data_IF_791145170803
#
_entry.id   IF_791145170803
#
_cell.length_a   1.000
_cell.length_b   1.000
_cell.length_c   1.000
_cell.angle_alpha   90.00
_cell.angle_beta   90.00
_cell.angle_gamma   90.00
#
_symmetry.space_group_name_H-M   'P 1'
#
loop_
_entity.id
_entity.type
_entity.pdbx_description
1 polymer ?
#
# COMPACT_ATOMS: atom_id res chain seq x y z
N UNK A 1 -11.76 7.65 3.68
CA UNK A 1 -12.06 6.44 2.35
C UNK A 1 -10.74 5.48 2.83
N UNK A 2 -9.62 6.06 2.42
CA UNK A 2 -8.27 5.04 3.18
C UNK A 2 -8.66 4.10 4.16
N UNK A 3 -8.94 5.03 5.09
CA UNK A 3 -8.89 4.05 6.37
C UNK A 3 -10.00 3.13 6.66
N UNK A 4 -11.64 3.43 5.69
CA UNK A 4 -12.75 2.77 5.62
C UNK A 4 -12.13 1.35 4.77
N UNK A 5 -11.71 1.59 4.04
CA UNK A 5 -11.09 0.60 3.19
C UNK A 5 -10.33 -0.73 3.90
N UNK A 6 -8.91 -0.02 4.21
CA UNK A 6 -8.26 -0.94 5.06
C UNK A 6 -8.84 -1.59 6.36
N UNK A 7 -9.27 -0.98 7.17
CA UNK A 7 -9.75 -1.26 8.42
C UNK A 7 -10.86 -2.44 8.14
N UNK A 8 -12.28 -2.28 7.41
CA UNK A 8 -13.03 -3.03 7.10
C UNK A 8 -12.69 -4.22 6.42
N UNK A 9 -11.68 -4.36 5.35
CA UNK A 9 -11.09 -5.52 4.52
C UNK A 9 -10.18 -6.31 6.03
N UNK A 10 -9.63 -5.56 6.99
CA UNK A 10 -8.60 -6.45 7.88
C UNK A 10 -9.71 -6.95 8.90
N UNK A 11 -10.87 -5.77 9.17
CA UNK A 11 -11.65 -7.26 10.16
C UNK A 11 -12.15 -8.48 9.80
N UNK A 12 -12.66 -7.95 8.18
CA UNK A 12 -12.91 -9.30 7.32
C UNK A 12 -12.29 -10.38 7.52
N UNK A 13 -10.41 -9.82 7.17
CA UNK A 13 -9.68 -11.24 7.35
C UNK A 13 -9.55 -11.27 8.61
N UNK A 14 -9.37 -11.07 9.53
CA UNK A 14 -9.56 -11.38 11.02
C UNK A 14 -10.37 -12.21 11.30
N UNK A 15 -11.96 -11.88 10.97
CA UNK A 15 -12.99 -12.51 11.08
C UNK A 15 -13.12 -13.63 10.69
N UNK A 16 -12.51 -14.29 9.58
CA UNK A 16 -12.55 -15.51 8.28
C UNK A 16 -11.44 -16.44 8.87
N UNK A 17 -10.73 -16.03 9.46
CA UNK A 17 -9.68 -16.44 10.62
C UNK A 17 -10.53 -17.14 11.82
N UNK A 18 -10.77 -16.08 12.15
CA UNK A 18 -11.60 -16.40 13.45
C UNK A 18 -12.61 -17.97 13.06
N UNK A 19 -13.88 -17.88 12.04
CA UNK A 19 -14.19 -18.82 11.56
C UNK A 19 -13.49 -20.03 11.66
N UNK A 20 -12.46 -20.09 10.53
CA UNK A 20 -11.39 -20.94 10.86
C UNK A 20 -10.98 -22.11 11.61
N UNK A 21 -10.39 -21.12 12.75
CA UNK A 21 -9.78 -21.32 13.92
C UNK A 21 -10.48 -22.01 14.99
N UNK A 22 -12.02 -21.52 14.66
CA UNK A 22 -12.99 -22.66 15.69
C UNK A 22 -13.61 -23.93 14.70
N UNK A 23 -13.35 -24.07 13.11
CA UNK A 23 -13.87 -25.34 12.66
C UNK A 23 -15.34 -24.96 12.52
N UNK A 24 -15.91 -25.95 12.60
CA UNK A 24 -17.53 -25.92 12.29
C UNK A 24 -18.24 -25.39 13.46
N UNK A 25 -17.63 -25.33 14.58
CA UNK A 25 -18.42 -24.59 15.49
C UNK A 25 -18.15 -22.98 15.02
N UNK A 26 -17.13 -22.32 14.29
CA UNK A 26 -17.17 -20.91 14.19
C UNK A 26 -18.31 -20.64 13.00
N UNK A 27 -19.11 -21.27 12.01
CA UNK A 27 -19.43 -21.01 11.40
C UNK A 27 -21.45 -21.58 11.94
N UNK A 28 -21.51 -22.20 12.86
CA UNK A 28 -22.57 -22.52 13.56
C UNK A 28 -22.87 -21.04 14.36
N UNK A 29 -24.31 -20.85 14.32
CA UNK A 29 -24.94 -19.88 15.05
C UNK A 29 -24.68 -19.79 16.86
N UNK A 30 -24.34 -21.12 17.24
CA UNK A 30 -24.16 -21.07 18.51
C UNK A 30 -23.18 -20.25 19.22
N UNK A 31 -22.03 -20.37 18.28
CA UNK A 31 -21.03 -18.92 18.73
C UNK A 31 -20.84 -17.89 17.89
N UNK A 32 -20.22 -17.11 18.59
CA UNK A 32 -20.35 -15.81 18.44
C UNK A 32 -19.34 -15.44 16.91
N UNK A 33 -18.78 -16.18 16.54
CA UNK A 33 -17.92 -15.84 15.40
C UNK A 33 -18.53 -15.52 13.91
N UNK A 34 -19.89 -16.58 13.92
CA UNK A 34 -20.59 -16.43 12.79
C UNK A 34 -21.23 -15.24 12.62
N UNK A 35 -21.91 -14.25 13.76
CA UNK A 35 -22.13 -12.92 13.90
C UNK A 35 -21.51 -11.76 13.81
N UNK A 36 -19.73 -12.26 14.30
CA UNK A 36 -18.75 -11.51 13.98
C UNK A 36 -18.02 -11.73 12.42
N UNK A 37 -18.56 -12.31 11.92
CA UNK A 37 -18.25 -12.34 10.70
C UNK A 37 -18.77 -12.16 9.54
N UNK A 38 -20.47 -12.30 10.09
CA UNK A 38 -21.51 -10.98 9.00
C UNK A 38 -21.56 -9.93 9.30
N UNK A 39 -21.29 -9.02 10.67
CA UNK A 39 -21.13 -7.77 11.05
C UNK A 39 -19.52 -7.21 10.16
N UNK A 40 -18.73 -7.75 10.18
CA UNK A 40 -17.48 -7.59 9.98
C UNK A 40 -17.56 -7.58 8.42
N UNK A 41 -18.32 -8.48 7.11
CA UNK A 41 -19.11 -8.18 5.97
C UNK A 41 -19.55 -7.47 5.70
N UNK A 42 -20.32 -7.08 6.15
CA UNK A 42 -21.48 -5.88 5.60
C UNK A 42 -20.61 -4.62 5.93
N UNK A 43 -19.53 -4.23 6.67
CA UNK A 43 -18.38 -2.95 6.97
C UNK A 43 -18.35 -2.46 5.23
N UNK A 44 -17.91 -3.49 4.32
CA UNK A 44 -17.21 -3.26 2.99
C UNK A 44 -18.43 -2.97 2.09
N UNK A 45 -19.61 -2.66 2.68
CA UNK A 45 -20.78 -2.82 1.91
C UNK A 45 -21.23 -1.31 2.17
N UNK A 46 -22.07 -1.10 3.43
CA UNK A 46 -22.11 0.23 3.68
C UNK A 46 -21.42 1.73 3.68
N UNK A 47 -22.04 2.58 3.72
CA UNK A 47 -21.56 4.01 3.93
C UNK A 47 -20.45 4.60 2.93
N UNK A 48 -20.68 3.95 1.72
CA UNK A 48 -20.17 3.79 0.11
C UNK A 48 -19.23 2.22 0.51
N UNK A 49 -19.27 1.75 -1.04
CA UNK A 49 -18.40 0.38 -0.57
C UNK A 49 -17.27 0.79 -0.63
N UNK A 50 -16.48 -0.34 -0.79
CA UNK A 50 -15.18 -0.27 -0.44
C UNK A 50 -14.34 0.08 -1.98
N UNK A 51 -14.86 -0.18 -3.09
CA UNK A 51 -14.85 0.43 -4.93
C UNK A 51 -14.93 1.99 -4.86
N UNK A 52 -16.20 2.09 -4.03
CA UNK A 52 -16.51 3.32 -4.18
C UNK A 52 -15.53 4.22 -3.99
N UNK A 53 -15.17 4.00 -2.39
CA UNK A 53 -14.40 4.49 -1.55
C UNK A 53 -12.78 4.34 -1.93
N UNK A 54 -12.13 3.26 -2.63
CA UNK A 54 -10.80 3.65 -3.27
C UNK A 54 -11.31 4.49 -4.49
N UNK A 55 -11.99 4.68 -5.24
CA UNK A 55 -12.00 5.66 -6.84
C UNK A 55 -12.45 6.86 -5.95
N UNK A 56 -12.67 7.32 -5.03
CA UNK A 56 -13.16 8.18 -4.29
C UNK A 56 -11.75 8.95 -3.74
N UNK A 57 -10.56 8.03 -3.23
CA UNK A 57 -9.55 8.42 -2.27
C UNK A 57 -8.51 8.91 -3.14
N UNK A 58 -8.14 7.81 -4.38
CA UNK A 58 -7.58 8.93 -5.42
C UNK A 58 -8.10 10.17 -6.42
N UNK A 59 -9.35 10.13 -6.50
CA UNK A 59 -10.11 11.34 -7.06
C UNK A 59 -10.19 12.58 -6.32
N UNK A 60 -10.13 12.37 -4.83
CA UNK A 60 -9.88 13.19 -3.89
C UNK A 60 -8.53 13.82 -4.15
N UNK A 61 -7.90 13.17 -4.09
CA UNK A 61 -6.28 13.70 -3.76
C UNK A 61 -6.07 14.21 -5.22
N UNK A 62 -6.39 13.80 -6.41
CA UNK A 62 -6.21 14.55 -7.63
C UNK A 62 -6.45 15.73 -7.75
N UNK A 63 -7.97 15.92 -7.69
CA UNK A 63 -8.76 17.11 -7.73
C UNK A 63 -8.11 18.18 -6.22
N UNK A 64 -7.74 17.91 -5.53
CA UNK A 64 -6.75 18.46 -4.36
C UNK A 64 -4.98 18.80 -5.41
N UNK A 65 -4.58 18.33 -5.37
CA UNK A 65 -3.42 18.41 -6.33
C UNK A 65 -3.58 19.87 -7.84
N UNK A 66 -4.85 19.39 -8.17
CA UNK A 66 -5.07 20.08 -9.71
C UNK A 66 -5.65 21.47 -8.67
N UNK A 67 -5.95 21.59 -7.31
CA UNK A 67 -5.88 22.47 -7.11
C UNK A 67 -5.53 23.80 -6.47
N UNK A 68 -4.15 22.62 -6.57
CA UNK A 68 -2.85 23.80 -5.83
C UNK A 68 -2.58 22.93 -4.10
N UNK A 69 -3.73 22.57 -3.71
CA UNK A 69 -3.80 22.33 -2.38
C UNK A 69 -2.44 21.37 -1.69
N UNK A 70 -2.31 20.44 -2.88
CA UNK A 70 -0.90 19.37 -2.29
C UNK A 70 -0.09 19.10 -3.49
N UNK A 71 1.18 19.46 -3.44
CA UNK A 71 2.00 19.17 -4.57
C UNK A 71 2.26 17.70 -4.70
N UNK A 72 1.69 17.28 -6.10
CA UNK A 72 1.52 16.26 -6.81
C UNK A 72 2.81 15.92 -8.00
N UNK A 73 2.39 17.13 -8.77
CA UNK A 73 2.74 17.08 -9.69
C UNK A 73 4.19 17.83 -9.90
N UNK A 74 4.51 18.45 -9.40
CA UNK A 74 6.17 18.28 -8.73
C UNK A 74 7.00 16.96 -8.94
N UNK A 75 6.68 16.56 -7.84
CA UNK A 75 7.02 15.37 -6.97
C UNK A 75 7.07 13.98 -8.63
N UNK A 76 5.85 14.12 -9.10
CA UNK A 76 5.63 13.12 -10.31
C UNK A 76 6.45 13.52 -11.17
N UNK A 77 6.41 14.43 -11.68
CA UNK A 77 7.64 15.24 -12.73
C UNK A 77 9.03 14.72 -12.68
N UNK A 78 9.49 14.66 -10.99
CA UNK A 78 10.78 14.26 -10.70
C UNK A 78 10.70 12.91 -10.59
N UNK A 79 9.65 12.26 -10.40
CA UNK A 79 9.90 10.92 -10.62
C UNK A 79 9.89 10.26 -12.33
N UNK A 80 9.43 11.25 -13.33
CA UNK A 80 9.83 10.60 -14.30
C UNK A 80 11.12 10.95 -15.33
N UNK A 81 11.66 11.90 -14.72
CA UNK A 81 13.61 12.58 -14.98
C UNK A 81 13.97 11.37 -14.06
N UNK A 82 13.78 10.98 -12.91
CA UNK A 82 14.78 9.98 -12.11
C UNK A 82 14.65 8.54 -13.14
N UNK A 83 13.24 8.14 -13.87
CA UNK A 83 13.57 6.94 -14.01
C UNK A 83 14.06 7.28 -15.58
N UNK A 84 14.18 8.15 -16.41
CA UNK A 84 14.89 8.44 -17.50
C UNK A 84 16.79 8.67 -17.14
N UNK A 85 17.00 8.81 -16.18
CA UNK A 85 18.13 9.01 -14.81
C UNK A 85 19.05 7.65 -14.96
N UNK A 86 20.38 8.07 -14.81
CA UNK A 86 21.10 6.65 -14.59
C UNK A 86 20.96 6.66 -13.14
N UNK A 87 20.39 5.71 -12.45
CA UNK A 87 20.64 5.12 -11.45
C UNK A 87 22.02 5.41 -10.73
N UNK A 88 21.38 6.28 -9.36
CA UNK A 88 23.00 6.44 -8.33
C UNK A 88 22.95 4.82 -7.80
N UNK A 89 24.21 4.91 -7.33
CA UNK A 89 24.82 3.24 -6.89
C UNK A 89 24.89 3.61 -5.16
N UNK A 90 24.51 4.54 -4.57
CA UNK A 90 24.66 4.65 -2.98
C UNK A 90 24.25 3.60 -2.75
N UNK A 91 25.16 3.37 -1.83
CA UNK A 91 24.74 2.42 -0.43
C UNK A 91 24.31 3.09 0.51
N UNK A 92 22.62 3.20 0.81
CA UNK A 92 22.45 3.56 2.17
C UNK A 92 23.08 3.45 3.09
N UNK A 93 23.19 3.76 4.33
CA UNK A 93 23.56 2.97 5.97
C UNK A 93 22.12 2.79 6.29
N UNK A 94 21.78 1.38 6.49
CA UNK A 94 20.30 0.72 7.10
C UNK A 94 21.14 0.09 8.44
N UNK A 95 21.61 0.55 8.97
CA UNK A 95 22.56 0.40 10.41
C UNK A 95 21.64 0.53 11.82
N UNK A 96 20.66 1.68 11.64
CA UNK A 96 19.33 1.94 12.05
C UNK A 96 18.25 1.43 12.07
N UNK A 97 17.52 1.72 13.17
CA UNK A 97 16.02 0.65 13.25
C UNK A 97 15.07 1.65 12.04
N UNK A 98 14.76 0.60 11.00
CA UNK A 98 13.54 1.08 10.05
C UNK A 98 14.21 1.84 9.19
N UNK A 99 15.75 1.95 9.04
CA UNK A 99 16.36 2.97 8.07
C UNK A 99 16.09 2.45 6.53
N UNK A 100 16.10 1.12 5.78
CA UNK A 100 15.72 0.35 4.73
C UNK A 100 14.03 0.49 4.55
N UNK A 101 13.76 0.32 5.64
CA UNK A 101 11.91 0.24 5.62
C UNK A 101 11.41 1.69 5.30
N UNK A 102 11.98 2.76 5.67
CA UNK A 102 11.94 3.83 5.00
C UNK A 102 12.12 4.24 3.84
N UNK A 103 13.23 3.70 3.72
CA UNK A 103 13.93 4.11 1.73
C UNK A 103 12.86 3.26 1.48
N UNK A 104 12.16 2.25 1.61
CA UNK A 104 10.98 1.10 1.17
C UNK A 104 9.86 2.56 0.68
N UNK A 105 9.64 2.63 1.72
CA UNK A 105 8.10 3.50 1.67
C UNK A 105 8.19 4.93 1.15
N UNK A 106 9.68 5.19 0.30
CA UNK A 106 9.86 6.45 -0.07
C UNK A 106 9.82 6.04 -1.18
N UNK A 107 10.63 4.88 -1.82
CA UNK A 107 10.41 4.40 -3.20
C UNK A 107 9.06 3.86 -3.54
N UNK A 108 7.74 3.37 -2.91
CA UNK A 108 6.44 3.06 -3.07
C UNK A 108 6.21 4.05 -3.18
N UNK A 109 6.08 5.41 -2.58
CA UNK A 109 5.60 6.71 -3.06
C UNK A 109 5.34 7.17 -4.27
N UNK A 110 6.94 6.77 -4.41
CA UNK A 110 7.20 6.82 -6.28
C UNK A 110 6.43 5.88 -7.29
N UNK A 111 6.39 4.30 -6.49
CA UNK A 111 5.47 3.90 -7.54
C UNK A 111 4.11 5.13 -7.90
N UNK A 112 3.66 5.26 -6.80
CA UNK A 112 1.79 5.97 -6.82
C UNK A 112 2.19 6.94 -7.33
N UNK A 113 3.54 7.93 -7.63
CA UNK A 113 3.32 9.17 -8.23
C UNK A 113 3.55 8.87 -9.66
N UNK A 114 4.31 7.58 -9.98
CA UNK A 114 4.75 7.34 -11.42
C UNK A 114 3.37 7.27 -12.29
N UNK A 115 2.47 5.97 -11.38
CA UNK A 115 1.16 5.43 -12.25
C UNK A 115 -0.01 6.63 -12.33
N UNK A 116 -0.26 7.65 -10.70
CA UNK A 116 -1.01 8.61 -10.84
C UNK A 116 -0.35 10.04 -11.74
N UNK A 117 0.63 10.08 -11.71
CA UNK A 117 1.00 11.35 -12.41
C UNK A 117 0.65 10.71 -14.51
N UNK A 118 1.34 9.68 -14.83
CA UNK A 118 1.52 9.23 -16.16
C UNK A 118 0.11 9.32 -16.26
N UNK A 119 -1.02 8.39 -15.50
CA UNK A 119 -2.10 8.57 -15.65
C UNK A 119 -3.36 9.69 -15.89
N UNK A 120 -2.67 10.34 -15.16
CA UNK A 120 -3.27 12.34 -14.99
C UNK A 120 -2.89 12.99 -16.38
N UNK A 121 -1.92 12.52 -17.03
CA UNK A 121 -1.05 13.30 -18.11
C UNK A 121 -1.62 12.72 -19.57
N UNK A 122 -1.96 11.38 -19.47
CA UNK A 122 -2.92 10.86 -20.42
C UNK A 122 -4.16 10.90 -20.81
N UNK A 123 -4.87 10.36 -19.52
CA UNK A 123 -6.38 11.33 -19.20
C UNK A 123 -6.98 12.38 -18.70
N UNK A 124 -6.27 13.04 -18.33
CA UNK A 124 -6.83 14.34 -17.63
C UNK A 124 -8.37 13.94 -17.06
N UNK A 125 -9.31 14.88 -17.94
CA UNK A 125 -10.79 14.75 -17.17
C UNK A 125 -11.23 13.40 -17.37
N UNK A 126 -10.69 12.69 -18.35
CA UNK A 126 -11.64 11.46 -18.94
C UNK A 126 -10.98 10.24 -17.56
N UNK A 127 -10.09 10.49 -16.84
CA UNK A 127 -9.60 9.36 -15.84
C UNK A 127 -10.63 9.12 -15.11
N UNK A 128 -11.57 9.98 -14.68
CA UNK A 128 -12.84 9.12 -13.65
C UNK A 128 -13.56 7.88 -14.23
N UNK A 129 -13.08 7.86 -15.63
CA UNK A 129 -13.77 6.58 -16.65
C UNK A 129 -13.04 5.33 -16.94
N UNK A 130 -11.59 5.58 -16.48
CA UNK A 130 -11.21 4.16 -15.96
C UNK A 130 -10.82 3.65 -14.10
N UNK A 131 -12.09 3.31 -14.35
CA UNK A 131 -11.88 2.62 -12.68
C UNK A 131 -11.05 1.59 -11.98
N UNK A 132 -10.60 0.53 -13.18
CA UNK A 132 -9.60 -0.50 -13.04
C UNK A 132 -8.17 0.46 -12.77
N UNK A 133 -7.93 1.11 -13.30
CA UNK A 133 -6.62 2.23 -12.81
C UNK A 133 -6.98 2.91 -12.07
N UNK A 134 -8.00 3.30 -11.51
CA UNK A 134 -8.18 4.32 -10.23
C UNK A 134 -7.67 2.86 -9.42
N UNK A 135 -8.85 2.16 -9.01
CA UNK A 135 -8.41 0.89 -7.95
C UNK A 135 -7.28 0.45 -8.05
N UNK A 136 -6.34 0.24 -9.27
CA UNK A 136 -4.83 0.01 -8.97
C UNK A 136 -4.13 0.63 -8.16
N UNK A 137 -4.25 2.17 -8.75
CA UNK A 137 -3.44 3.82 -7.92
C UNK A 137 -4.36 3.46 -6.20
N UNK A 138 -5.47 3.20 -6.44
CA UNK A 138 -5.41 3.17 -5.24
C UNK A 138 -5.61 2.03 -3.58
N UNK A 139 -5.28 0.64 -4.20
CA UNK A 139 -4.50 -0.15 -3.62
C UNK A 139 -3.38 0.38 -2.91
N UNK A 140 -2.56 0.67 -4.40
CA UNK A 140 -1.10 1.75 -4.06
C UNK A 140 -0.83 2.59 -3.05
N UNK A 141 -1.73 3.47 -2.93
CA UNK A 141 -2.11 4.78 -2.02
C UNK A 141 -2.35 4.26 -0.98
N UNK A 142 -3.28 3.55 -0.76
CA UNK A 142 -3.74 2.01 0.85
C UNK A 142 -2.41 1.87 1.63
N UNK A 143 -1.51 0.57 0.71
CA UNK A 143 -1.01 0.20 1.15
C UNK A 143 0.58 1.23 1.56
N UNK A 144 0.79 2.41 1.20
CA UNK A 144 1.86 3.41 1.27
C UNK A 144 1.57 4.14 2.53
N UNK A 145 0.16 4.02 2.74
CA UNK A 145 -0.66 4.79 3.60
C UNK A 145 -0.42 4.21 5.02
N UNK A 146 -0.82 2.69 5.15
CA UNK A 146 -1.21 1.43 6.29
C UNK A 146 0.38 1.70 6.73
N UNK A 147 1.26 1.06 5.40
CA UNK A 147 3.04 0.61 5.87
C UNK A 147 3.65 2.06 6.46
N UNK A 148 3.53 3.45 6.13
CA UNK A 148 4.14 4.61 7.04
C UNK A 148 3.52 4.84 8.64
N UNK A 149 2.43 4.42 8.32
CA UNK A 149 1.58 4.94 9.66
C UNK A 149 1.99 3.72 10.85
N UNK A 150 2.06 2.55 10.66
CA UNK A 150 2.54 1.12 10.96
C UNK A 150 3.99 1.78 11.46
N UNK A 151 4.63 1.71 10.79
CA UNK A 151 6.05 2.28 10.60
C UNK A 151 6.53 3.39 11.95
N UNK A 152 5.68 4.47 11.91
CA UNK A 152 6.01 5.45 12.35
C UNK A 152 5.19 5.10 14.06
N UNK A 153 4.23 4.46 14.07
CA UNK A 153 3.60 3.88 15.39
C UNK A 153 4.46 3.18 16.18
N UNK A 154 5.46 2.13 15.18
CA UNK A 154 6.12 1.00 16.06
C UNK A 154 7.63 2.07 16.69
N UNK A 155 7.65 2.73 15.15
CA UNK A 155 9.45 3.95 15.77
C UNK A 155 9.02 4.45 16.92
N UNK A 156 7.97 5.37 17.04
CA UNK A 156 7.17 5.78 18.18
C UNK A 156 7.12 5.34 19.60
N UNK A 157 6.83 3.98 19.31
CA UNK A 157 6.37 3.04 20.77
C UNK A 157 8.10 2.51 21.18
N UNK A 158 8.63 2.16 20.07
CA UNK A 158 10.22 1.90 20.40
C UNK A 158 11.19 2.39 20.57
N UNK A 159 11.05 4.38 20.86
CA UNK A 159 11.93 5.16 21.12
C UNK A 159 11.03 5.33 22.58
N UNK A 160 9.71 5.04 22.79
CA UNK A 160 9.42 5.26 24.56
C UNK A 160 9.39 4.22 25.43
N UNK A 161 9.36 2.92 25.04
CA UNK A 161 9.78 1.60 25.71
C UNK A 161 10.95 0.78 25.48
N UNK A 162 11.66 1.33 24.42
CA UNK A 162 12.88 0.62 24.20
C UNK A 162 12.67 -1.00 22.91
N UNK A 163 13.47 -0.87 22.19
CA UNK A 163 13.39 -1.84 20.88
C UNK A 163 13.26 -3.33 21.78
N UNK A 164 13.78 -3.39 22.27
CA UNK A 164 13.30 -4.91 23.21
C UNK A 164 11.69 -5.31 22.91
N UNK A 165 11.44 -4.28 24.39
CA UNK A 165 10.32 -4.51 24.57
C UNK A 165 9.01 -4.24 23.50
N UNK A 166 9.75 -4.08 22.45
CA UNK A 166 8.35 -3.93 20.84
C UNK A 166 9.02 -5.12 19.87
N UNK A 167 10.17 -5.79 20.41
CA UNK A 167 10.09 -6.88 18.59
C UNK A 167 9.39 -7.39 18.26
N UNK A 168 8.31 -7.82 18.98
CA UNK A 168 6.81 -8.27 17.99
C UNK A 168 6.24 -7.32 17.46
N UNK A 169 5.72 -6.00 17.61
CA UNK A 169 5.84 -4.98 16.87
C UNK A 169 6.42 -4.66 15.95
N UNK A 170 7.69 -4.26 16.01
CA UNK A 170 9.13 -4.31 15.16
C UNK A 170 8.73 -5.36 13.62
N UNK A 171 8.96 -6.96 14.14
CA UNK A 171 9.06 -7.87 13.06
C UNK A 171 7.58 -7.94 12.29
N UNK A 172 6.32 -7.67 12.99
CA UNK A 172 5.09 -7.39 12.56
C UNK A 172 5.30 -6.08 11.33
N UNK A 173 5.52 -5.04 12.01
CA UNK A 173 5.89 -3.93 10.84
C UNK A 173 6.70 -4.00 9.88
N UNK A 174 8.02 -5.44 10.23
CA UNK A 174 8.72 -5.76 9.03
C UNK A 174 7.89 -6.65 7.85
N UNK A 175 7.09 -7.43 8.76
CA UNK A 175 6.20 -8.47 7.69
C UNK A 175 5.53 -7.63 6.99
N UNK A 176 4.42 -6.99 7.72
CA UNK A 176 3.79 -5.85 6.81
C UNK A 176 4.32 -5.02 5.83
N UNK A 177 5.43 -4.46 5.73
CA UNK A 177 5.79 -3.74 4.67
C UNK A 177 6.36 -4.76 3.67
N UNK A 178 7.20 -5.77 3.96
CA UNK A 178 7.62 -6.74 3.12
C UNK A 178 6.11 -7.47 2.25
N UNK A 179 4.83 -7.61 2.64
CA UNK A 179 3.63 -7.49 1.87
C UNK A 179 2.92 -6.81 1.19
N UNK A 180 3.64 -5.67 1.72
CA UNK A 180 2.89 -4.22 1.04
C UNK A 180 3.52 -3.66 -0.52
N UNK A 181 5.42 -4.35 0.20
CA UNK A 181 5.48 -4.08 -1.56
C UNK A 181 5.01 -5.31 -2.54
N UNK A 182 4.82 -6.42 -2.18
CA UNK A 182 4.17 -7.31 -2.84
C UNK A 182 3.19 -6.53 -3.76
N UNK A 183 2.00 -6.63 -2.91
CA UNK A 183 0.90 -5.95 -3.10
C UNK A 183 1.25 -4.77 -4.18
N UNK A 184 2.19 -3.72 -4.03
CA UNK A 184 2.48 -2.20 -5.01
C UNK A 184 2.98 -2.96 -5.76
N UNK A 185 3.96 -4.00 -5.98
CA UNK A 185 4.48 -4.47 -6.83
C UNK A 185 2.92 -4.93 -8.19
N UNK A 186 2.36 -5.79 -7.23
CA UNK A 186 0.94 -6.37 -8.22
C UNK A 186 0.35 -5.41 -9.06
N UNK A 187 -0.22 -4.30 -8.16
CA UNK A 187 -0.84 -3.39 -8.29
C UNK A 187 -0.57 -2.24 -9.43
N UNK A 188 0.70 -2.12 -9.45
CA UNK A 188 1.71 -1.53 -10.36
C UNK A 188 1.54 -1.74 -11.46
N UNK A 189 2.00 -3.10 -11.43
CA UNK A 189 2.03 -3.59 -12.71
C UNK A 189 0.65 -3.93 -13.55
N UNK A 190 -0.29 -3.88 -12.83
CA UNK A 190 -1.63 -4.08 -13.57
C UNK A 190 -2.05 -2.71 -13.88
N UNK A 191 -1.60 -1.55 -12.86
CA UNK A 191 -2.43 -0.51 -13.73
C UNK A 191 -1.34 0.23 -14.70
N UNK A 192 0.04 -0.09 -14.55
CA UNK A 192 0.96 0.22 -15.77
C UNK A 192 0.29 -0.20 -17.32
N UNK A 193 0.31 -1.98 -17.15
CA UNK A 193 -0.39 -2.55 -17.94
C UNK A 193 -2.00 -2.19 -18.96
N UNK A 194 -2.59 -1.76 -18.26
CA UNK A 194 -3.78 -1.31 -18.27
C UNK A 194 -3.62 -0.03 -19.58
N UNK A 195 -2.32 0.65 -19.37
CA UNK A 195 -3.06 2.22 -19.97
C UNK A 195 -1.43 2.46 -20.49
N UNK A 196 -0.26 2.07 -20.23
CA UNK A 196 0.91 2.42 -21.18
C UNK A 196 1.18 1.19 -22.37
N UNK A 197 1.51 1.75 -23.16
CA UNK A 197 2.45 0.84 -24.59
C UNK A 197 3.83 0.82 -24.58
N UNK A 198 4.59 0.38 -25.70
CA UNK A 198 5.81 0.50 -25.83
C UNK A 198 6.47 0.94 -25.36
N UNK A 199 7.43 1.38 -25.51
CA UNK A 199 8.46 2.26 -24.37
C UNK A 199 8.38 2.50 -23.21
N UNK A 200 7.22 3.52 -23.47
CA UNK A 200 6.83 4.23 -22.24
C UNK A 200 6.29 2.73 -21.16
N UNK A 201 5.59 1.97 -21.59
CA UNK A 201 5.31 0.48 -20.73
C UNK A 201 6.66 0.00 -20.06
N UNK A 202 7.92 0.09 -21.07
CA UNK A 202 9.29 -1.35 -20.63
C UNK A 202 9.47 0.06 -19.36
N UNK A 203 9.90 1.59 -19.69
CA UNK A 203 10.04 1.87 -18.74
C UNK A 203 9.55 2.50 -17.43
N UNK A 204 8.25 2.41 -17.38
CA UNK A 204 7.50 2.31 -16.11
C UNK A 204 7.72 0.71 -15.79
N UNK A 205 8.03 -0.58 -16.40
CA UNK A 205 7.74 -1.65 -15.85
C UNK A 205 9.16 -1.91 -15.14
N UNK A 206 10.57 -1.27 -15.46
CA UNK A 206 11.46 -0.98 -15.12
C UNK A 206 11.58 -0.20 -13.45
N UNK A 207 11.03 0.90 -13.60
CA UNK A 207 11.08 1.71 -12.96
C UNK A 207 10.38 1.14 -11.48
N UNK A 208 8.96 0.53 -11.42
CA UNK A 208 8.27 -0.26 -10.70
C UNK A 208 9.47 -1.93 -10.06
N UNK A 209 10.16 -1.92 -11.09
CA UNK A 209 10.40 -3.40 -10.54
C UNK A 209 12.00 -2.76 -9.14
N UNK A 210 12.89 -1.67 -9.82
CA UNK A 210 13.36 -0.60 -9.37
C UNK A 210 12.99 0.16 -7.84
N UNK A 211 11.91 0.41 -7.85
CA UNK A 211 11.12 1.24 -6.97
C UNK A 211 10.82 -0.14 -5.87
N UNK A 212 10.53 -1.57 -6.29
CA UNK A 212 10.05 -2.53 -5.17
C UNK A 212 10.69 -3.18 -5.19
N UNK A 213 12.45 -3.21 -5.32
CA UNK A 213 13.56 -3.99 -4.38
C UNK A 213 13.52 -3.99 -3.18
N UNK A 214 13.85 -5.26 -2.52
CA UNK A 214 14.78 -5.20 -1.16
C UNK A 214 15.63 -5.53 -1.50
N UNK A 215 16.79 -4.88 -0.41
CA UNK A 215 18.44 -4.95 -0.41
C UNK A 215 18.64 -6.41 0.54
N UNK A 216 17.77 -5.93 1.57
CA UNK A 216 17.49 -7.40 2.89
C UNK A 216 16.26 -8.08 2.91
N UNK A 217 15.91 -9.20 2.30
CA UNK A 217 14.57 -9.66 2.25
C UNK A 217 14.83 -10.04 3.60
N UNK A 218 13.59 -9.62 4.69
CA UNK A 218 13.00 -10.57 6.16
C UNK A 218 12.77 -11.65 6.02
N UNK A 219 13.35 -12.14 7.40
CA UNK A 219 13.07 -13.79 7.59
C UNK A 219 11.37 -14.47 7.54
N UNK A 220 10.86 -14.02 7.11
CA UNK A 220 9.48 -14.35 7.09
C UNK A 220 9.32 -15.59 8.15
N UNK A 221 10.05 -16.42 8.41
CA UNK A 221 9.78 -17.92 9.52
C UNK A 221 10.41 -17.37 10.78
N UNK A 222 11.48 -16.64 10.70
CA UNK A 222 11.72 -16.02 12.01
C UNK A 222 10.86 -14.92 12.70
N UNK A 223 10.57 -13.73 11.71
CA UNK A 223 9.30 -12.57 12.22
C UNK A 223 7.85 -13.79 12.91
N UNK A 224 7.88 -14.80 12.33
CA UNK A 224 6.20 -15.67 12.35
C UNK A 224 6.21 -16.17 13.43
N UNK A 225 7.46 -16.18 14.43
CA UNK A 225 7.67 -17.13 15.41
C UNK A 225 8.27 -16.06 16.78
N UNK A 226 7.94 -15.12 16.51
CA UNK A 226 8.31 -14.11 17.72
C UNK A 226 7.27 -13.60 18.92
#
# INVERSE_FOLDING_TARGET
SILKVAVSEDVQACADEGIQIFGGMGFSADTPMESAWRDARISRIYEGTNEINRMLAVGMLVKKAMKGHVDLLGPATAVGEELMGIPSFDTPDYSKLFAEEKDIIKRLKKVFLMVAGSAVQKFGPDLESHQQLLMAAADILIEVYMAESTLLRTEKNAKRFGEDAQKTQIAMTQLYLYRAVEIVQSRGKEAVISFAEGDEQRMMLMGLKRFTKYTNYPNIVALTHL
#
